data_IF_110789651370
#
_entry.id   IF_110789651370
#
_cell.length_a   1.000
_cell.length_b   1.000
_cell.length_c   1.000
_cell.angle_alpha   90.00
_cell.angle_beta   90.00
_cell.angle_gamma   90.00
#
_symmetry.space_group_name_H-M   'P 1'
#
loop_
_entity.id
_entity.type
_entity.pdbx_description
1 polymer ?
#
# COMPACT_ATOMS: atom_id res chain seq x y z
N UNK A 1 10.69 -4.56 10.82
CA UNK A 1 10.48 -3.35 10.93
C UNK A 1 8.80 -3.62 11.48
N UNK A 2 8.41 -3.41 12.78
CA UNK A 2 7.63 -3.72 13.20
C UNK A 2 6.61 -2.20 12.86
N UNK A 3 5.47 -1.90 12.13
CA UNK A 3 4.45 -1.03 12.07
C UNK A 3 3.52 -0.81 13.39
N UNK A 4 3.47 0.73 13.78
CA UNK A 4 3.06 1.08 14.99
C UNK A 4 1.67 0.15 15.45
N UNK A 5 1.19 -0.36 16.53
CA UNK A 5 0.21 -0.80 16.77
C UNK A 5 -0.12 -0.23 18.12
N UNK A 6 -1.22 0.10 18.16
CA UNK A 6 -2.36 0.12 17.07
C UNK A 6 -2.51 1.26 16.38
N UNK A 7 -2.85 1.31 15.24
CA UNK A 7 -2.68 2.28 14.33
C UNK A 7 -3.63 3.65 14.62
N UNK A 8 -3.19 4.78 14.86
CA UNK A 8 -3.59 5.94 15.53
C UNK A 8 -4.56 6.67 13.70
N UNK A 9 -5.87 7.04 13.72
CA UNK A 9 -6.37 7.31 12.45
C UNK A 9 -6.12 9.13 12.20
N UNK A 10 -5.86 9.25 13.75
CA UNK A 10 -5.36 11.09 13.55
C UNK A 10 -4.10 11.39 13.52
N UNK A 11 -3.05 10.20 13.26
CA UNK A 11 -1.69 10.67 13.45
C UNK A 11 -1.16 11.04 12.18
N UNK A 12 -0.22 11.70 11.60
CA UNK A 12 0.24 12.21 10.37
C UNK A 12 0.30 10.93 9.05
N UNK A 13 0.27 9.85 9.54
CA UNK A 13 0.37 8.77 8.79
C UNK A 13 -1.06 8.63 7.42
N UNK A 14 -2.11 9.10 8.10
CA UNK A 14 -3.53 9.36 7.75
C UNK A 14 -3.66 10.63 6.81
N UNK A 15 -2.43 11.68 7.45
CA UNK A 15 -3.08 12.90 7.02
C UNK A 15 -2.63 12.80 5.30
N UNK A 16 -3.71 13.06 4.57
CA UNK A 16 -2.89 13.08 3.33
C UNK A 16 -1.76 14.40 2.56
N UNK A 17 -2.12 15.55 3.79
CA UNK A 17 -1.42 16.64 3.36
C UNK A 17 0.34 16.14 3.90
N UNK A 18 0.29 15.33 4.54
CA UNK A 18 1.83 14.91 5.48
C UNK A 18 2.22 13.42 5.32
N UNK A 19 1.60 12.95 4.75
CA UNK A 19 2.34 10.88 4.91
C UNK A 19 2.88 11.03 3.91
N UNK A 20 2.86 12.00 2.32
CA UNK A 20 3.58 11.56 0.90
C UNK A 20 2.89 10.74 0.22
N UNK A 21 1.54 9.85 0.73
CA UNK A 21 0.86 8.71 0.62
C UNK A 21 1.51 7.69 1.58
N UNK A 22 0.23 6.56 1.08
CA UNK A 22 -0.56 6.06 2.59
C UNK A 22 0.75 4.66 2.39
N UNK A 23 0.30 3.44 2.21
CA UNK A 23 1.15 2.23 2.15
C UNK A 23 1.75 1.96 1.79
N UNK A 24 1.57 2.05 0.36
CA UNK A 24 2.79 2.66 -0.65
C UNK A 24 4.23 2.87 -0.22
N UNK A 25 4.01 4.77 0.30
CA UNK A 25 5.15 4.93 0.88
C UNK A 25 5.52 4.00 2.36
N UNK A 26 4.93 4.08 2.59
CA UNK A 26 5.19 2.97 4.19
C UNK A 26 5.96 1.79 3.78
N UNK A 27 5.20 0.72 3.26
CA UNK A 27 6.11 -0.35 3.01
C UNK A 27 5.93 -1.27 1.77
N UNK A 28 5.08 -0.26 0.43
CA UNK A 28 5.14 -0.55 -0.43
C UNK A 28 6.72 -0.09 -1.33
N UNK A 29 7.32 0.74 -0.85
CA UNK A 29 8.48 1.34 -1.31
C UNK A 29 9.76 0.37 -1.15
N UNK A 30 9.59 -1.09 -0.49
CA UNK A 30 11.15 -1.73 0.15
C UNK A 30 10.08 -2.85 -1.00
N UNK A 31 9.02 -2.84 -1.80
CA UNK A 31 8.67 -3.99 -2.76
C UNK A 31 8.98 -3.55 -3.91
N UNK A 32 8.91 -2.18 -3.99
CA UNK A 32 9.59 -1.44 -5.71
C UNK A 32 11.09 -1.41 -5.64
N UNK A 33 11.79 -1.32 -4.33
CA UNK A 33 12.98 -1.48 -4.41
C UNK A 33 13.54 -3.14 -5.11
N UNK A 34 12.84 -4.35 -4.24
CA UNK A 34 12.64 -5.03 -4.56
C UNK A 34 12.75 -5.46 -6.46
N UNK A 35 11.65 -5.11 -6.75
CA UNK A 35 11.66 -5.38 -8.35
C UNK A 35 12.49 -4.56 -9.22
N UNK A 36 12.71 -3.19 -8.81
CA UNK A 36 14.09 -2.46 -9.32
C UNK A 36 15.42 -3.67 -9.28
N UNK A 37 15.66 -4.34 -8.20
CA UNK A 37 16.95 -5.20 -8.26
C UNK A 37 16.60 -6.17 -8.82
N UNK A 38 15.50 -7.05 -9.12
CA UNK A 38 15.37 -7.70 -9.82
C UNK A 38 15.23 -7.81 -11.55
N UNK A 39 15.10 -6.78 -11.48
CA UNK A 39 14.24 -5.89 -13.41
C UNK A 39 15.19 -5.11 -14.17
N UNK A 40 16.08 -4.32 -13.46
CA UNK A 40 16.58 -2.81 -13.42
C UNK A 40 15.54 -2.21 -13.11
N UNK A 41 16.18 -0.59 -12.90
CA UNK A 41 15.34 0.33 -12.89
C UNK A 41 14.34 0.50 -14.16
N UNK A 42 12.63 0.55 -13.49
CA UNK A 42 11.66 0.65 -14.13
C UNK A 42 11.32 2.14 -15.07
N UNK A 43 10.92 2.21 -16.09
CA UNK A 43 11.25 3.28 -17.10
C UNK A 43 9.83 3.97 -17.42
N UNK A 44 8.48 2.76 -17.16
CA UNK A 44 7.17 2.67 -17.15
C UNK A 44 6.91 2.26 -16.14
N UNK A 45 5.75 2.97 -15.38
CA UNK A 45 5.16 2.57 -14.16
C UNK A 45 3.49 2.92 -14.80
N UNK A 46 2.75 1.71 -14.12
CA UNK A 46 1.51 1.96 -13.51
C UNK A 46 0.86 1.27 -12.46
N UNK A 47 0.06 2.47 -11.79
CA UNK A 47 -0.25 2.35 -10.13
C UNK A 47 -1.57 2.34 -10.38
N UNK A 48 -2.53 1.35 -9.55
CA UNK A 48 -4.18 1.63 -9.08
C UNK A 48 -4.06 1.20 -7.65
N UNK A 49 -4.85 2.44 -6.95
CA UNK A 49 -5.64 2.36 -5.90
C UNK A 49 -6.14 1.72 -5.59
N UNK A 50 -6.52 0.62 -5.12
CA UNK A 50 -7.62 -0.23 -4.73
C UNK A 50 -8.38 0.37 -3.40
N UNK A 51 -9.62 -0.16 -3.82
CA UNK A 51 -10.92 0.08 -3.01
C UNK A 51 -10.45 0.11 -0.98
N UNK A 52 -10.77 0.77 -0.88
CA UNK A 52 -9.87 0.98 0.83
C UNK A 52 -10.83 0.19 1.77
N UNK A 53 -9.92 -1.12 2.32
CA UNK A 53 -10.64 -1.97 3.11
C UNK A 53 -10.88 -1.08 4.92
N UNK A 54 -10.56 0.42 5.17
CA UNK A 54 -10.70 0.53 6.19
C UNK A 54 -11.32 2.31 6.02
N UNK A 55 -12.81 2.16 6.11
CA UNK A 55 -13.72 3.30 6.28
C UNK A 55 -13.13 4.02 7.13
N UNK A 56 -12.71 6.02 6.35
CA UNK A 56 -12.70 7.11 7.04
C UNK A 56 -11.12 7.18 7.32
N UNK A 57 -10.44 6.01 6.65
CA UNK A 57 -8.80 6.69 6.19
C UNK A 57 -8.95 7.80 4.93
N UNK A 58 -8.12 8.56 4.66
CA UNK A 58 -7.90 9.88 4.31
C UNK A 58 -6.76 9.82 3.03
N UNK A 59 -5.66 8.59 3.86
CA UNK A 59 -5.05 7.84 3.21
C UNK A 59 -4.57 6.80 2.42
N UNK A 60 -4.33 6.60 1.33
CA UNK A 60 -4.11 4.81 0.84
C UNK A 60 -3.59 4.11 1.85
N UNK A 61 -4.91 2.92 1.45
CA UNK A 61 -4.53 1.99 2.65
C UNK A 61 -4.48 0.55 1.26
N UNK A 62 -4.18 0.51 0.45
CA UNK A 62 -3.82 -0.07 -1.24
C UNK A 62 -3.85 -0.05 -2.10
N UNK A 63 -2.61 -0.28 -2.82
CA UNK A 63 -2.05 -0.38 -4.27
C UNK A 63 -1.87 -1.44 -4.48
N UNK A 64 -2.21 -1.56 -6.41
CA UNK A 64 -1.26 -2.73 -7.03
C UNK A 64 -0.20 -1.75 -8.06
N UNK A 65 0.88 -1.94 -8.47
CA UNK A 65 1.72 -1.51 -9.22
C UNK A 65 2.67 -2.34 -9.94
N UNK A 66 2.87 -1.94 -11.68
CA UNK A 66 2.92 -2.80 -12.21
C UNK A 66 4.20 -1.77 -12.86
N UNK A 67 5.16 -2.79 -13.39
CA UNK A 67 6.50 -2.23 -14.12
C UNK A 67 6.85 -2.43 -15.07
N UNK A 68 7.79 -1.53 -15.63
CA UNK A 68 8.31 -2.35 -17.00
C UNK A 68 9.36 -1.59 -17.43
N UNK A 69 10.90 -2.08 -17.27
CA UNK A 69 11.97 -1.65 -17.40
C UNK A 69 12.44 -1.73 -18.80
N UNK A 70 13.67 -1.37 -19.00
CA UNK A 70 14.14 -0.97 -20.72
C UNK A 70 14.00 -2.10 -21.62
N UNK A 71 14.47 -3.16 -20.28
CA UNK A 71 14.75 -4.31 -21.49
C UNK A 71 13.61 -5.08 -21.63
N UNK A 72 12.37 -4.87 -21.03
CA UNK A 72 10.93 -4.84 -21.20
C UNK A 72 10.45 -6.30 -20.06
N UNK A 73 11.30 -6.53 -19.18
CA UNK A 73 10.51 -6.94 -18.09
C UNK A 73 10.05 -6.51 -17.15
N UNK A 74 8.48 -7.04 -17.10
CA UNK A 74 7.49 -6.76 -16.19
C UNK A 74 7.47 -7.11 -14.95
N UNK A 75 7.50 -6.09 -14.06
CA UNK A 75 7.08 -6.69 -12.71
C UNK A 75 5.53 -6.42 -11.88
N UNK A 76 5.33 -6.95 -11.25
CA UNK A 76 4.13 -6.12 -10.57
C UNK A 76 4.17 -6.71 -8.49
N UNK A 77 3.43 -5.49 -7.96
CA UNK A 77 3.23 -5.45 -6.54
C UNK A 77 1.93 -5.28 -6.29
N UNK A 78 1.47 -6.05 -5.03
CA UNK A 78 0.41 -5.70 -4.04
C UNK A 78 0.80 -5.32 -2.49
N UNK A 79 0.71 -4.23 -2.57
CA UNK A 79 0.71 -3.37 -1.01
C UNK A 79 -0.68 -3.31 -0.36
N UNK A 80 -0.93 -4.18 0.01
CA UNK A 80 -2.46 -3.92 1.19
C UNK A 80 -1.89 -3.27 2.32
N UNK A 81 -2.87 -2.29 2.95
CA UNK A 81 -3.07 -1.68 4.07
C UNK A 81 -3.72 -3.18 4.94
N UNK A 82 -3.68 -2.69 6.42
CA UNK A 82 -4.24 -3.68 7.50
C UNK A 82 -5.42 -3.62 7.34
N UNK A 83 -6.09 -4.60 6.95
CA UNK A 83 -8.09 -3.93 7.24
C UNK A 83 -8.52 -4.31 8.95
N UNK A 84 -8.90 -3.65 9.87
CA UNK A 84 -9.48 -3.64 10.66
C UNK A 84 -10.49 -5.25 10.71
N UNK A 85 -10.12 -6.33 10.73
CA UNK A 85 -11.40 -7.18 10.92
C UNK A 85 -12.16 -6.43 12.29
N UNK A 86 -13.05 -6.42 12.01
CA UNK A 86 -13.96 -6.11 13.31
C UNK A 86 -14.36 -7.53 13.76
N UNK A 87 -13.91 -8.25 15.13
CA UNK A 87 -14.59 -9.40 15.87
C UNK A 87 -15.89 -9.54 15.52
N UNK A 88 -16.50 -10.79 14.53
CA UNK A 88 -17.35 -10.95 14.23
C UNK A 88 -18.28 -10.52 15.45
N UNK A 89 -18.82 -9.76 16.11
CA UNK A 89 -19.66 -9.40 17.04
C UNK A 89 -21.38 -10.12 16.80
N UNK A 90 -21.52 -11.09 16.92
CA UNK A 90 -22.92 -11.91 16.49
C UNK A 90 -24.41 -11.63 16.14
N UNK A 91 -24.83 -12.66 15.45
CA UNK A 91 -25.59 -13.06 15.66
C UNK A 91 -27.21 -13.39 13.97
N UNK A 92 -27.26 -14.47 14.65
CA UNK A 92 -29.19 -14.56 13.84
C UNK A 92 -29.33 -15.29 12.05
N UNK A 93 -29.31 -16.39 11.83
CA UNK A 93 -29.96 -17.41 11.98
C UNK A 93 -30.22 -18.94 11.68
#
# INVERSE_FOLDING_TARGET
MQEEFPFDPSSWRNDRDRNGGGVFIDGGIHKASVLAFLSERPDQVYALQVPSGNSGLDAEDGIIVTTRSPNGVVGSSTTPGVSERRPNGRGLA
#
